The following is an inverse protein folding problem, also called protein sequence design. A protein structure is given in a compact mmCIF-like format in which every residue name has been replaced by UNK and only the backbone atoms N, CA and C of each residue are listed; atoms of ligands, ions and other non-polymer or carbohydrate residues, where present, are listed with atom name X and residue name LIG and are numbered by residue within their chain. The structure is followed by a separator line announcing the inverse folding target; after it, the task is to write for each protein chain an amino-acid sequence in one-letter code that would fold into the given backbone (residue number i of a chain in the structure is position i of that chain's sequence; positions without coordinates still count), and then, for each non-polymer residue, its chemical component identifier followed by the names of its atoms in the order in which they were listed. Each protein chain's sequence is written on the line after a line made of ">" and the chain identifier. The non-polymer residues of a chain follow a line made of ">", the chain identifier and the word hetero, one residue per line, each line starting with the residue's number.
data_IF_057289510891
#
_entry.id   IF_057289510891
#
_cell.length_a   1.000
_cell.length_b   1.000
_cell.length_c   1.000
_cell.angle_alpha   90.00
_cell.angle_beta   90.00
_cell.angle_gamma   90.00
#
_symmetry.space_group_name_H-M   'P 1'
#
loop_
_entity.id
_entity.type
_entity.pdbx_description
1 polymer ?
#
# COMPACT_ATOMS: atom_id res chain seq x y z
N UNK A 1 -21.03 11.21 4.54
CA UNK A 1 -19.41 10.54 3.89
C UNK A 1 -19.89 9.58 3.11
N UNK A 2 -20.12 9.94 1.59
CA UNK A 2 -20.16 9.05 0.61
C UNK A 2 -19.33 7.85 -0.02
N UNK A 3 -18.95 6.67 0.96
CA UNK A 3 -18.04 5.98 0.11
C UNK A 3 -17.94 5.38 -0.69
N UNK A 4 -16.72 6.15 -1.87
CA UNK A 4 -17.03 5.44 -3.00
C UNK A 4 -16.58 4.30 -3.22
N UNK A 5 -17.31 3.42 -3.61
CA UNK A 5 -17.25 2.03 -3.75
C UNK A 5 -15.60 1.12 -4.24
N UNK A 6 -14.91 1.15 -4.00
CA UNK A 6 -13.67 0.68 -4.31
C UNK A 6 -13.40 -0.60 -5.24
N UNK A 7 -12.94 -0.25 -6.56
CA UNK A 7 -12.93 -1.51 -7.48
C UNK A 7 -11.86 -1.98 -7.46
N UNK A 8 -12.17 -3.03 -6.70
CA UNK A 8 -10.76 -4.00 -6.11
C UNK A 8 -10.25 -4.66 -7.75
N UNK A 9 -10.92 -4.29 -8.56
CA UNK A 9 -10.10 -4.98 -9.66
C UNK A 9 -9.24 -4.03 -10.46
N UNK A 10 -9.33 -2.58 -9.43
CA UNK A 10 -8.49 -1.20 -9.97
C UNK A 10 -6.95 -1.51 -8.79
N UNK A 11 -6.86 -2.04 -7.29
CA UNK A 11 -6.25 -2.26 -6.34
C UNK A 11 -4.99 -2.50 -7.64
N UNK A 12 -4.13 -2.35 -6.81
CA UNK A 12 -2.69 -2.39 -7.09
C UNK A 12 -1.51 -2.14 -5.83
N UNK A 13 -0.42 -3.19 -5.53
CA UNK A 13 0.90 -2.78 -4.92
C UNK A 13 1.37 -2.11 -5.49
N UNK A 14 1.97 -0.50 -4.80
CA UNK A 14 2.44 0.18 -4.99
C UNK A 14 3.69 0.37 -4.87
N UNK A 15 4.60 -0.18 -5.97
CA UNK A 15 5.96 -0.47 -6.16
C UNK A 15 6.80 0.49 -6.26
N UNK A 16 6.42 1.98 -7.02
CA UNK A 16 7.12 2.87 -7.28
C UNK A 16 7.11 4.17 -6.22
N UNK A 17 5.97 4.01 -5.11
CA UNK A 17 6.16 4.97 -4.14
C UNK A 17 7.76 3.95 -2.99
N UNK A 18 7.10 2.68 -3.08
CA UNK A 18 8.43 2.12 -2.25
C UNK A 18 9.74 2.49 -2.58
N UNK A 19 9.79 2.25 -3.61
CA UNK A 19 11.29 2.65 -4.41
C UNK A 19 11.63 4.10 -4.04
N UNK A 20 10.85 4.81 -4.68
CA UNK A 20 10.91 6.06 -4.02
C UNK A 20 11.35 6.64 -3.32
N UNK A 21 10.61 6.04 -1.61
CA UNK A 21 10.80 6.03 -0.41
C UNK A 21 12.50 5.56 0.07
N UNK A 22 13.09 4.80 -0.36
CA UNK A 22 14.07 4.08 -0.59
C UNK A 22 14.81 4.90 -1.12
N UNK A 23 14.64 5.24 -2.20
CA UNK A 23 15.76 6.19 -2.91
C UNK A 23 15.73 7.69 -2.36
N UNK A 24 14.95 8.23 -1.44
CA UNK A 24 15.16 9.62 -0.53
C UNK A 24 16.32 9.26 0.31
N UNK A 25 17.33 10.05 -0.41
CA UNK A 25 17.97 10.44 0.59
C UNK A 25 18.03 11.47 2.18
N UNK A 26 17.31 11.10 3.28
CA UNK A 26 17.23 12.00 4.30
C UNK A 26 18.32 12.75 4.78
N UNK A 27 18.55 13.71 5.06
CA UNK A 27 19.47 14.51 5.68
C UNK A 27 19.40 15.05 6.93
N UNK A 28 18.04 15.03 7.27
CA UNK A 28 18.06 15.44 8.78
C UNK A 28 17.72 13.81 9.98
N UNK A 29 17.91 13.97 11.17
CA UNK A 29 17.03 12.65 11.95
C UNK A 29 15.78 13.00 11.71
N UNK A 30 15.07 13.75 11.73
CA UNK A 30 13.36 13.71 11.50
C UNK A 30 12.94 13.20 10.36
N UNK A 31 13.75 13.41 9.21
CA UNK A 31 13.57 12.94 7.69
C UNK A 31 13.62 11.45 7.77
N UNK A 32 14.92 10.97 8.50
CA UNK A 32 15.02 9.50 8.58
C UNK A 32 13.87 8.73 9.49
N UNK A 33 13.32 9.47 10.55
CA UNK A 33 12.14 9.29 11.36
C UNK A 33 10.59 8.98 10.26
N UNK A 34 10.56 10.28 9.72
CA UNK A 34 9.80 10.16 8.53
C UNK A 34 9.93 9.03 8.00
N UNK A 35 10.57 8.83 7.23
CA UNK A 35 10.73 7.98 5.86
C UNK A 35 10.87 6.37 6.94
N UNK A 36 10.75 6.15 7.70
CA UNK A 36 10.99 4.94 8.15
C UNK A 36 9.30 4.34 8.97
N UNK A 37 8.52 5.24 9.13
CA UNK A 37 7.22 5.99 9.58
C UNK A 37 6.47 5.37 8.27
N UNK A 38 6.80 6.18 7.26
CA UNK A 38 5.95 6.11 6.05
C UNK A 38 6.28 4.40 5.21
N UNK A 39 7.58 4.14 5.37
CA UNK A 39 7.58 2.30 4.64
C UNK A 39 7.29 1.45 5.66
N UNK A 40 6.92 1.99 7.25
CA UNK A 40 6.05 0.99 7.74
C UNK A 40 4.52 1.25 7.79
N UNK A 41 3.22 2.47 7.19
CA UNK A 41 2.47 2.74 6.67
C UNK A 41 2.29 2.17 5.41
N UNK A 42 3.44 1.95 4.46
CA UNK A 42 3.39 1.57 3.27
C UNK A 42 2.86 -0.23 3.22
N UNK A 43 3.71 -0.63 4.53
CA UNK A 43 3.80 -2.40 4.56
C UNK A 43 2.06 -2.96 4.79
N UNK A 44 2.04 -1.99 5.99
CA UNK A 44 0.59 -2.15 6.69
C UNK A 44 -0.98 -2.36 5.45
N UNK A 45 -0.51 -1.10 4.28
CA UNK A 45 -1.32 -0.91 3.52
C UNK A 45 -1.55 -2.43 2.44
N UNK A 46 -0.27 -2.21 2.24
CA UNK A 46 0.55 -3.70 1.19
C UNK A 46 -0.21 -4.80 1.61
N UNK A 47 -0.06 -4.97 2.89
CA UNK A 47 -0.69 -5.84 3.84
C UNK A 47 -2.35 -6.26 3.36
N UNK A 48 -3.16 -5.09 3.83
CA UNK A 48 -4.49 -5.00 3.86
C UNK A 48 -4.94 -5.45 1.91
N UNK A 49 -3.82 -4.58 1.24
CA UNK A 49 -4.27 -4.65 -0.02
C UNK A 49 -3.73 -5.91 -0.71
N UNK A 50 -2.87 -6.72 -0.19
CA UNK A 50 -2.79 -8.32 -0.16
C UNK A 50 -4.02 -9.44 -0.41
N UNK A 51 -4.54 -8.87 1.15
CA UNK A 51 -5.76 -9.71 1.16
C UNK A 51 -6.82 -9.77 0.74
N UNK A 52 -7.59 -8.04 0.57
CA UNK A 52 -8.26 -7.88 -0.58
C UNK A 52 -8.36 -8.13 -1.83
N UNK A 53 -7.06 -8.65 -2.45
CA UNK A 53 -6.88 -9.28 -3.91
C UNK A 53 -7.33 -10.82 -3.71
N UNK A 54 -6.61 -11.31 -2.29
CA UNK A 54 -6.86 -12.56 -2.15
C UNK A 54 -8.58 -12.82 -2.23
N UNK A 55 -9.02 -12.26 -1.46
CA UNK A 55 -10.66 -12.07 -1.34
C UNK A 55 -11.49 -11.84 -2.76
N UNK A 56 -10.97 -10.96 -3.43
CA UNK A 56 -11.57 -11.08 -4.57
C UNK A 56 -11.06 -11.73 -5.74
N UNK A 57 -10.06 -12.98 -5.56
CA UNK A 57 -9.74 -13.84 -6.56
C UNK A 57 -10.96 -14.98 -5.91
N UNK A 58 -10.50 -15.04 -4.26
CA UNK A 58 -11.33 -16.21 -3.96
C UNK A 58 -13.14 -16.36 -3.91
N UNK A 59 -13.67 -14.97 -4.23
CA UNK A 59 -14.95 -15.26 -4.41
C UNK A 59 -15.22 -15.17 -6.22
N UNK A 60 -14.06 -14.79 -6.62
CA UNK A 60 -14.62 -15.41 -8.35
C UNK A 60 -14.27 -16.73 -8.69
N UNK A 61 -13.99 -17.69 -7.71
CA UNK A 61 -13.63 -18.67 -8.48
C UNK A 61 -14.88 -19.66 -7.35
N UNK A 62 -15.79 -18.97 -7.13
CA UNK A 62 -16.79 -19.47 -6.32
C UNK A 62 -18.04 -19.44 -8.05
N UNK A 63 -18.10 -18.65 -9.05
CA UNK A 63 -18.63 -18.20 -10.14
C UNK A 63 -18.32 -19.38 -11.18
#
# INVERSE_FOLDING_TARGET
>A
MSGENVNIRTIAIDKELEESLRAFKAETPEEVECRRELLRYKRQIDDVVRELIRFSNSSNSRS
#
